data_IF_892296179631
#
_entry.id   IF_892296179631
#
_cell.length_a   1.000
_cell.length_b   1.000
_cell.length_c   1.000
_cell.angle_alpha   90.00
_cell.angle_beta   90.00
_cell.angle_gamma   90.00
#
_symmetry.space_group_name_H-M   'P 1'
#
loop_
_entity.id
_entity.type
_entity.pdbx_description
1 polymer ?
#
# COMPACT_ATOMS: atom_id res chain seq x y z
N UNK A 1 58.85 32.07 -50.55
CA UNK A 1 59.46 30.71 -49.79
C UNK A 1 58.71 31.17 -48.38
N UNK A 2 57.62 30.53 -48.05
CA UNK A 2 56.66 30.89 -46.99
C UNK A 2 56.49 29.43 -46.33
N UNK A 3 56.68 28.62 -45.27
CA UNK A 3 56.19 27.35 -44.67
C UNK A 3 55.11 27.66 -43.88
N UNK A 4 54.20 27.14 -44.47
CA UNK A 4 53.10 26.78 -43.71
C UNK A 4 53.64 26.23 -42.12
N UNK A 5 53.13 26.71 -41.34
CA UNK A 5 52.86 26.11 -39.93
C UNK A 5 51.66 25.21 -39.48
N UNK A 6 51.73 24.00 -39.99
CA UNK A 6 49.84 23.44 -39.84
C UNK A 6 50.09 22.95 -38.07
N UNK A 7 49.17 24.08 -37.17
CA UNK A 7 48.76 23.33 -36.03
C UNK A 7 47.76 22.49 -35.88
N UNK A 8 47.85 21.40 -35.78
CA UNK A 8 47.18 20.34 -35.28
C UNK A 8 46.76 20.53 -33.65
N UNK A 9 45.69 20.55 -33.68
CA UNK A 9 44.03 21.21 -31.92
C UNK A 9 43.92 19.83 -31.52
N UNK A 10 44.03 18.95 -31.26
CA UNK A 10 43.56 17.72 -31.10
C UNK A 10 42.64 18.14 -29.48
N UNK A 11 41.89 18.30 -30.18
CA UNK A 11 40.31 18.49 -28.95
C UNK A 11 39.91 17.04 -28.11
N UNK A 12 40.54 16.64 -26.98
CA UNK A 12 40.15 15.88 -26.43
C UNK A 12 39.01 15.98 -25.94
N UNK A 13 37.39 14.91 -26.10
CA UNK A 13 36.32 15.01 -26.21
C UNK A 13 36.36 13.88 -24.85
N UNK A 14 36.96 14.69 -23.66
CA UNK A 14 36.65 13.73 -22.37
C UNK A 14 34.45 13.54 -22.09
N UNK A 15 34.34 12.35 -22.49
CA UNK A 15 32.81 11.78 -22.50
C UNK A 15 33.16 11.56 -21.05
N UNK A 16 31.92 12.29 -20.23
CA UNK A 16 31.76 11.95 -19.05
C UNK A 16 30.69 11.15 -19.34
N UNK A 17 30.59 9.91 -18.84
CA UNK A 17 29.63 9.28 -18.85
C UNK A 17 29.09 9.78 -17.16
N UNK A 18 28.24 10.10 -16.97
CA UNK A 18 27.11 10.14 -15.76
C UNK A 18 26.52 9.02 -15.48
N UNK A 19 27.29 8.06 -14.60
CA UNK A 19 26.46 7.23 -14.47
C UNK A 19 25.45 7.48 -13.36
N UNK A 20 23.76 7.45 -13.66
CA UNK A 20 22.78 7.89 -13.09
C UNK A 20 22.64 6.71 -12.05
N UNK A 21 22.87 6.81 -10.90
CA UNK A 21 23.08 5.57 -10.12
C UNK A 21 21.65 5.57 -9.53
N UNK A 22 21.23 5.26 -10.40
CA UNK A 22 19.71 4.71 -9.80
C UNK A 22 19.88 3.96 -8.25
N UNK A 23 19.20 4.90 -7.52
CA UNK A 23 19.04 4.42 -5.80
C UNK A 23 18.12 2.66 -6.19
N UNK A 24 18.83 1.43 -6.08
CA UNK A 24 18.37 0.68 -6.19
C UNK A 24 17.42 0.77 -4.77
N UNK A 25 16.40 0.41 -4.62
CA UNK A 25 15.72 0.57 -3.54
C UNK A 25 16.26 -0.91 -2.86
N UNK A 26 16.05 -0.91 -1.55
CA UNK A 26 16.77 -2.44 -0.33
C UNK A 26 15.75 -3.00 -1.19
N UNK A 27 16.43 -4.09 -1.59
CA UNK A 27 15.50 -5.69 -1.85
C UNK A 27 15.60 -6.58 -0.49
N UNK A 28 13.95 -7.02 -0.78
CA UNK A 28 13.69 -7.70 0.30
C UNK A 28 13.57 -8.93 0.18
N UNK A 29 13.99 -9.99 1.32
CA UNK A 29 13.98 -11.66 1.52
C UNK A 29 13.00 -12.16 1.99
N UNK A 30 12.22 -12.83 1.43
CA UNK A 30 11.08 -13.21 1.76
C UNK A 30 10.82 -14.01 3.09
N UNK A 31 12.29 -14.77 3.47
CA UNK A 31 12.75 -15.86 3.99
C UNK A 31 12.77 -14.91 5.40
N UNK A 32 13.50 -13.52 5.31
CA UNK A 32 13.84 -12.81 6.65
C UNK A 32 12.76 -12.42 6.97
N UNK A 33 11.91 -11.96 5.88
CA UNK A 33 10.46 -11.18 6.34
C UNK A 33 9.53 -12.23 7.40
N UNK A 34 9.92 -13.37 6.77
CA UNK A 34 9.12 -14.44 7.37
C UNK A 34 9.43 -14.83 8.92
N UNK A 35 10.85 -13.83 9.15
CA UNK A 35 11.34 -14.44 10.79
C UNK A 35 11.35 -13.09 11.68
N UNK A 36 11.02 -11.75 10.82
CA UNK A 36 10.79 -10.51 11.10
C UNK A 36 9.77 -10.38 11.75
N UNK A 37 8.39 -11.03 11.51
CA UNK A 37 6.85 -10.54 11.21
C UNK A 37 6.45 -10.89 12.52
N UNK A 38 6.72 -11.14 13.78
CA UNK A 38 6.62 -11.51 15.02
C UNK A 38 5.59 -10.48 15.52
N UNK A 39 5.98 -9.14 15.31
CA UNK A 39 4.99 -8.12 16.12
C UNK A 39 3.34 -7.76 14.78
N UNK A 40 3.57 -8.44 13.63
CA UNK A 40 2.83 -8.22 13.13
C UNK A 40 1.83 -8.93 13.46
N UNK A 41 2.07 -10.46 13.08
CA UNK A 41 1.16 -11.78 12.77
C UNK A 41 0.02 -11.77 14.68
N UNK A 42 1.04 -10.74 15.46
CA UNK A 42 0.08 -10.71 16.95
C UNK A 42 -1.25 -9.56 16.42
N UNK A 43 -1.47 -9.28 15.50
CA UNK A 43 -2.76 -8.17 14.74
C UNK A 43 -3.22 -8.97 13.46
N UNK A 44 -2.39 -8.83 12.40
CA UNK A 44 -2.69 -9.18 11.18
C UNK A 44 -2.68 -10.57 11.08
N UNK A 45 -2.60 -11.03 11.56
CA UNK A 45 -2.65 -12.83 11.51
C UNK A 45 -3.82 -13.67 12.27
N UNK A 46 -4.67 -12.76 13.15
CA UNK A 46 -5.68 -13.44 14.02
C UNK A 46 -6.72 -12.97 13.05
N UNK A 47 -7.88 -13.51 12.40
CA UNK A 47 -8.95 -13.48 11.65
C UNK A 47 -9.98 -13.17 12.47
N UNK A 48 -10.47 -11.85 12.23
CA UNK A 48 -11.67 -11.43 13.23
C UNK A 48 -10.83 -9.95 13.94
N UNK A 49 -9.24 -10.10 13.93
CA UNK A 49 -8.93 -9.19 15.18
C UNK A 49 -8.99 -7.36 15.40
N UNK A 50 -10.05 -7.07 15.72
CA UNK A 50 -10.47 -5.82 16.09
C UNK A 50 -9.17 -4.89 16.92
N UNK A 51 -8.97 -3.48 16.03
CA UNK A 51 -8.83 -2.37 16.63
C UNK A 51 -9.30 -1.51 17.36
N UNK A 52 -9.44 -1.04 18.61
CA UNK A 52 -10.59 0.01 19.13
C UNK A 52 -10.33 1.65 18.80
N UNK A 53 -9.22 2.11 18.07
CA UNK A 53 -9.04 2.84 17.56
C UNK A 53 -8.85 3.69 16.19
N UNK A 54 -8.82 4.28 15.70
CA UNK A 54 -10.09 5.53 16.27
C UNK A 54 -10.92 5.53 16.46
N UNK A 55 -11.63 4.30 15.92
CA UNK A 55 -13.39 3.56 16.34
C UNK A 55 -13.42 1.93 16.03
N UNK A 56 -13.92 1.26 16.60
CA UNK A 56 -13.53 -0.42 16.06
C UNK A 56 -13.66 -0.70 15.11
N UNK A 57 -12.58 -1.26 14.60
CA UNK A 57 -12.50 -1.77 13.38
C UNK A 57 -11.57 -3.75 13.32
N UNK A 58 -11.91 -4.22 12.29
CA UNK A 58 -11.24 -4.71 11.94
C UNK A 58 -9.38 -4.58 11.50
N UNK A 59 -8.37 -5.18 12.05
CA UNK A 59 -7.10 -5.01 11.32
C UNK A 59 -7.47 -5.33 10.09
N UNK A 60 -6.63 -4.61 9.22
CA UNK A 60 -6.21 -4.99 7.90
C UNK A 60 -5.85 -6.19 7.36
N UNK A 61 -6.01 -6.76 6.27
CA UNK A 61 -5.43 -7.88 5.99
C UNK A 61 -4.23 -7.40 4.48
N UNK A 62 -3.24 -7.67 5.50
CA UNK A 62 -2.30 -7.34 4.25
C UNK A 62 -1.53 -8.42 3.74
N UNK A 63 -1.72 -9.65 3.79
CA UNK A 63 -1.27 -10.80 3.54
C UNK A 63 -1.60 -10.17 1.41
N UNK A 64 -0.88 -10.65 0.56
CA UNK A 64 -1.15 -10.51 -0.81
C UNK A 64 -1.42 -9.13 -1.69
N UNK A 65 -0.83 -8.27 -0.49
CA UNK A 65 -0.64 -6.63 -0.72
C UNK A 65 0.29 -6.57 -1.34
N UNK A 66 0.31 -5.69 -2.41
CA UNK A 66 1.50 -5.13 -3.49
C UNK A 66 2.02 -4.79 -2.28
N UNK A 67 4.23 -5.24 -2.31
CA UNK A 67 4.98 -5.03 -1.17
C UNK A 67 5.62 -4.11 -1.59
N UNK A 68 5.33 -3.18 -2.22
CA UNK A 68 6.12 -1.37 -2.70
C UNK A 68 4.62 -1.00 -1.97
N UNK A 69 3.81 -0.76 -1.89
CA UNK A 69 2.37 -0.47 -0.96
C UNK A 69 3.10 -0.94 0.63
N UNK A 70 2.99 -1.95 0.87
CA UNK A 70 3.45 -2.11 2.25
C UNK A 70 4.72 -1.47 2.47
N UNK A 71 5.72 -1.53 1.98
CA UNK A 71 6.85 -0.87 2.46
C UNK A 71 6.27 0.85 2.28
N UNK A 72 5.79 1.92 1.47
CA UNK A 72 5.58 2.79 1.54
C UNK A 72 4.33 3.38 2.55
N UNK A 73 3.35 2.31 2.99
CA UNK A 73 2.85 2.34 4.24
C UNK A 73 3.53 2.14 5.92
N UNK A 74 4.01 1.58 5.47
CA UNK A 74 5.29 1.41 6.76
C UNK A 74 5.99 2.72 7.05
N UNK A 75 6.70 3.16 5.69
CA UNK A 75 7.42 4.74 5.72
C UNK A 75 6.66 5.99 6.54
N UNK A 76 5.18 5.57 5.88
CA UNK A 76 4.56 6.75 5.82
C UNK A 76 4.27 6.70 7.57
N UNK A 77 4.01 5.33 8.08
CA UNK A 77 3.63 5.42 9.56
C UNK A 77 4.77 6.02 10.02
N UNK A 78 6.15 5.67 10.27
CA UNK A 78 7.13 6.10 10.59
C UNK A 78 7.60 8.02 10.54
N UNK A 79 6.89 8.23 8.83
CA UNK A 79 7.18 9.56 9.28
C UNK A 79 6.03 10.49 9.74
N UNK A 80 4.97 9.84 10.25
CA UNK A 80 3.82 10.41 10.60
C UNK A 80 2.93 11.29 9.21
N UNK A 81 3.19 10.35 8.45
CA UNK A 81 2.22 10.53 7.28
C UNK A 81 1.14 10.29 7.26
N UNK A 82 0.97 9.12 7.72
CA UNK A 82 0.25 8.07 8.15
C UNK A 82 -0.38 8.09 9.70
N UNK A 83 -1.19 8.30 10.15
CA UNK A 83 -1.29 8.17 11.62
C UNK A 83 -2.03 7.06 12.54
N UNK A 84 -1.90 6.42 13.53
CA UNK A 84 -2.00 5.01 14.14
C UNK A 84 -1.33 5.22 14.98
N UNK A 85 -1.65 5.41 16.15
CA UNK A 85 -0.45 4.97 17.70
C UNK A 85 0.30 4.15 17.45
N UNK A 86 -0.38 2.86 17.22
CA UNK A 86 0.28 1.09 17.04
C UNK A 86 1.01 1.12 16.16
N UNK A 87 0.78 1.38 15.07
CA UNK A 87 1.33 1.53 13.88
C UNK A 87 2.63 2.00 13.27
N UNK A 88 2.57 3.51 14.18
CA UNK A 88 4.12 4.61 14.13
C UNK A 88 4.78 3.84 15.22
N UNK A 89 4.39 3.19 16.52
CA UNK A 89 5.02 2.47 17.30
C UNK A 89 5.84 0.83 16.87
N UNK A 90 5.37 0.65 16.00
CA UNK A 90 6.00 -0.79 15.10
C UNK A 90 6.95 -0.08 14.12
N UNK A 91 6.32 0.70 12.88
CA UNK A 91 7.21 1.16 11.99
C UNK A 91 8.19 1.98 12.90
N UNK A 92 9.06 2.72 14.12
CA UNK A 92 9.47 3.34 14.19
C UNK A 92 10.87 2.81 14.51
N UNK A 93 10.43 1.13 14.76
CA UNK A 93 11.52 0.10 15.10
C UNK A 93 11.59 0.04 14.12
N UNK A 94 11.57 -0.67 13.12
CA UNK A 94 11.91 -1.04 11.66
C UNK A 94 12.84 -0.26 10.92
N UNK A 95 14.25 -0.83 10.35
CA UNK A 95 15.19 -0.62 9.45
C UNK A 95 14.30 -0.35 8.11
N UNK A 96 15.24 0.30 7.23
CA UNK A 96 14.66 -0.14 5.67
C UNK A 96 14.51 -1.24 5.46
N UNK A 97 15.77 -1.89 5.61
CA UNK A 97 15.85 -3.52 5.37
C UNK A 97 14.61 -4.65 5.55
N UNK A 98 14.05 -4.26 7.35
CA UNK A 98 12.99 -4.55 7.70
C UNK A 98 11.70 -4.15 7.36
N UNK A 99 11.71 -3.34 6.52
CA UNK A 99 10.76 -2.89 6.20
C UNK A 99 10.42 -3.70 4.41
N UNK A 100 11.61 -3.56 3.81
CA UNK A 100 11.83 -4.16 2.39
C UNK A 100 11.24 -5.76 2.74
N UNK A 101 11.91 -6.34 3.36
CA UNK A 101 11.69 -8.06 3.70
C UNK A 101 10.59 -8.58 4.59
N UNK A 102 9.70 -7.67 5.24
CA UNK A 102 8.41 -7.72 5.43
C UNK A 102 7.58 -7.32 4.41
N UNK A 103 7.49 -6.48 3.53
CA UNK A 103 6.96 -6.25 2.19
C UNK A 103 7.08 -7.28 1.46
N UNK A 104 8.22 -8.31 0.95
CA UNK A 104 8.21 -9.31 0.11
C UNK A 104 7.66 -10.18 0.23
N UNK A 105 7.84 -10.37 2.27
CA UNK A 105 6.99 -11.21 2.89
C UNK A 105 5.73 -11.24 2.54
N UNK A 106 4.75 -10.68 3.02
CA UNK A 106 3.57 -10.09 3.01
C UNK A 106 3.16 -9.83 1.27
N UNK A 107 3.59 -9.48 0.70
CA UNK A 107 3.06 -9.77 -0.85
C UNK A 107 2.82 -11.59 -0.97
N UNK A 108 4.47 -11.92 -0.80
CA UNK A 108 4.12 -13.56 -1.18
C UNK A 108 2.76 -14.28 -0.41
N UNK A 109 3.24 -13.77 0.70
CA UNK A 109 2.28 -15.38 1.87
C UNK A 109 0.55 -15.01 1.71
N UNK A 110 0.04 -13.90 1.11
CA UNK A 110 -0.86 -13.79 0.09
C UNK A 110 -1.29 -14.91 -1.17
N UNK A 111 -0.34 -15.67 -1.71
CA UNK A 111 -0.13 -16.37 -2.59
C UNK A 111 -0.51 -17.75 -2.26
N UNK A 112 -1.56 -18.03 -2.26
CA UNK A 112 -2.13 -19.44 -2.31
C UNK A 112 -2.31 -20.64 -3.93
N UNK A 113 -0.98 -21.17 -3.52
CA UNK A 113 -0.63 -22.26 -4.83
C UNK A 113 -1.81 -23.40 -5.07
N UNK A 114 -2.58 -22.96 -6.02
CA UNK A 114 -4.19 -24.09 -6.30
C UNK A 114 -5.50 -23.07 -5.44
N UNK A 115 -5.34 -22.57 -5.01
CA UNK A 115 -6.26 -21.59 -4.92
C UNK A 115 -7.63 -21.38 -5.92
N UNK A 116 -8.84 -21.89 -5.68
CA UNK A 116 -9.76 -21.65 -6.81
C UNK A 116 -9.55 -19.95 -7.08
N UNK A 117 -10.52 -19.90 -8.51
CA UNK A 117 -10.09 -18.95 -9.25
C UNK A 117 -11.34 -18.09 -8.13
N UNK A 118 -11.00 -16.61 -7.93
CA UNK A 118 -11.57 -15.82 -7.37
C UNK A 118 -12.62 -15.36 -7.93
N UNK A 119 -14.29 -15.73 -7.05
CA UNK A 119 -15.25 -15.62 -7.27
C UNK A 119 -16.22 -14.72 -8.14
N UNK A 120 -17.13 -14.39 -8.52
CA UNK A 120 -17.84 -13.67 -9.60
C UNK A 120 -18.44 -12.39 -8.44
N UNK A 121 -17.66 -11.23 -8.66
CA UNK A 121 -18.41 -10.08 -8.55
C UNK A 121 -19.22 -9.37 -7.84
N UNK A 122 -19.68 -9.75 -6.53
CA UNK A 122 -21.73 -8.96 -6.70
C UNK A 122 -21.78 -7.85 -7.79
N UNK A 123 -23.08 -7.56 -8.34
CA UNK A 123 -23.66 -6.25 -9.09
C UNK A 123 -23.59 -5.49 -8.17
N UNK A 124 -22.96 -4.02 -8.55
CA UNK A 124 -22.90 -3.06 -7.64
C UNK A 124 -24.24 -2.28 -7.85
N UNK A 125 -25.02 -1.59 -6.97
CA UNK A 125 -26.59 -0.90 -7.03
C UNK A 125 -25.79 0.07 -8.00
N UNK A 126 -26.99 1.00 -8.62
CA UNK A 126 -26.89 2.25 -9.39
C UNK A 126 -26.04 3.45 -8.23
N UNK A 127 -26.42 3.11 -7.32
CA UNK A 127 -26.12 4.16 -6.44
C UNK A 127 -24.80 4.48 -6.22
N UNK A 128 -23.69 2.59 -5.76
CA UNK A 128 -23.01 2.45 -5.64
C UNK A 128 -21.85 2.80 -7.14
N UNK A 129 -22.20 2.24 -7.77
CA UNK A 129 -21.93 2.41 -9.06
C UNK A 129 -22.01 4.10 -9.89
N UNK A 130 -22.52 5.35 -9.23
CA UNK A 130 -22.59 6.19 -9.59
C UNK A 130 -21.68 7.09 -8.33
N UNK A 131 -21.23 6.37 -7.31
CA UNK A 131 -20.28 6.96 -6.34
C UNK A 131 -18.65 6.46 -6.50
N UNK A 132 -18.83 4.89 -7.29
CA UNK A 132 -17.48 4.20 -7.90
C UNK A 132 -17.06 5.55 -8.96
N UNK A 133 -18.10 6.07 -9.96
CA UNK A 133 -17.98 6.85 -11.38
C UNK A 133 -17.19 8.02 -10.43
N UNK A 134 -17.84 8.71 -9.77
CA UNK A 134 -17.72 9.99 -9.15
C UNK A 134 -16.03 10.24 -8.50
N UNK A 135 -15.94 9.26 -7.61
CA UNK A 135 -14.08 9.06 -7.25
C UNK A 135 -13.81 8.48 -7.87
N UNK A 136 -14.09 8.16 -9.37
CA UNK A 136 -12.97 7.70 -9.94
C UNK A 136 -12.51 6.65 -9.63
N UNK A 137 -12.77 5.86 -8.71
CA UNK A 137 -11.60 4.73 -8.17
C UNK A 137 -11.16 4.09 -9.18
N UNK A 138 -11.92 3.11 -10.03
CA UNK A 138 -10.77 2.28 -11.08
C UNK A 138 -9.89 2.63 -12.10
N UNK A 139 -9.89 4.17 -12.12
CA UNK A 139 -8.59 4.52 -12.61
C UNK A 139 -7.20 4.43 -11.89
N UNK A 140 -7.28 4.52 -10.69
CA UNK A 140 -5.75 3.89 -10.09
C UNK A 140 -6.03 2.56 -9.11
N UNK A 141 -7.00 2.33 -8.97
CA UNK A 141 -7.21 1.01 -7.81
C UNK A 141 -7.19 -0.71 -9.11
N UNK A 142 -7.79 -0.22 -10.35
CA UNK A 142 -7.65 -0.65 -11.94
C UNK A 142 -9.72 -1.19 -12.09
N UNK A 143 -9.90 -1.89 -12.57
CA UNK A 143 -11.30 -1.84 -12.54
C UNK A 143 -11.93 -3.23 -11.60
N UNK A 144 -11.52 -4.33 -11.68
CA UNK A 144 -11.45 -5.21 -10.39
C UNK A 144 -11.32 -4.46 -9.10
N UNK A 145 -10.74 -3.58 -8.77
CA UNK A 145 -9.83 -2.62 -7.38
C UNK A 145 -9.06 -3.76 -6.73
N UNK A 146 -8.47 -4.76 -7.41
CA UNK A 146 -7.37 -5.66 -7.11
C UNK A 146 -6.11 -5.75 -7.95
N UNK A 147 -5.94 -4.63 -8.73
CA UNK A 147 -5.02 -4.81 -9.81
C UNK A 147 -4.44 -3.26 -10.27
N UNK A 148 -3.84 -2.61 -8.83
CA UNK A 148 -4.00 -0.94 -9.25
C UNK A 148 -2.37 -0.92 -10.23
N UNK A 149 -2.73 0.40 -11.09
CA UNK A 149 -2.38 0.90 -12.12
C UNK A 149 -0.73 1.12 -11.71
N UNK A 150 -0.41 1.26 -10.17
CA UNK A 150 0.92 1.75 -9.89
C UNK A 150 1.19 0.42 -8.46
N UNK A 151 1.98 0.08 -8.42
CA UNK A 151 2.30 -1.21 -7.24
C UNK A 151 2.43 0.04 -5.87
N UNK A 152 2.65 0.72 -5.35
CA UNK A 152 2.60 1.92 -4.77
C UNK A 152 0.76 1.77 -3.98
N UNK A 153 -0.15 1.58 -5.04
CA UNK A 153 -1.28 1.73 -4.52
C UNK A 153 -1.90 0.58 -4.38
N UNK A 154 -3.24 0.73 -3.27
CA UNK A 154 -3.54 -0.78 -2.21
C UNK A 154 -4.36 -1.54 -3.37
N UNK A 155 -4.13 -2.88 -3.33
CA UNK A 155 -5.25 -3.49 -3.58
C UNK A 155 -6.41 -2.86 -2.74
N UNK A 156 -7.75 -3.02 -3.08
CA UNK A 156 -8.63 -2.74 -1.71
C UNK A 156 -10.09 -3.54 -1.94
N UNK A 157 -9.99 -4.44 -2.99
CA UNK A 157 -11.13 -5.33 -3.24
C UNK A 157 -11.13 -6.09 -1.81
N UNK A 158 -12.08 -6.54 -1.14
CA UNK A 158 -12.82 -7.62 -0.19
C UNK A 158 -11.27 -7.78 1.13
N UNK A 159 -11.36 -5.85 1.36
CA UNK A 159 -10.50 -5.83 2.35
C UNK A 159 -11.81 -5.21 3.55
N UNK A 160 -11.78 -5.80 4.76
CA UNK A 160 -12.18 -5.09 5.39
C UNK A 160 -13.15 -4.10 5.40
N UNK A 161 -14.58 -4.18 5.32
CA UNK A 161 -15.26 -2.58 4.92
C UNK A 161 -15.36 -1.89 6.23
N UNK A 162 -15.58 -2.22 7.16
CA UNK A 162 -15.41 -1.39 8.44
C UNK A 162 -13.59 -0.99 8.72
N UNK A 163 -12.82 -1.31 7.89
CA UNK A 163 -11.44 -0.54 7.89
C UNK A 163 -11.32 0.20 6.87
N UNK A 164 -11.75 -0.35 5.39
CA UNK A 164 -12.05 0.79 4.46
C UNK A 164 -12.92 2.04 4.85
N UNK A 165 -13.44 2.04 5.81
CA UNK A 165 -14.28 3.22 6.09
C UNK A 165 -13.39 3.84 7.16
N UNK A 166 -12.79 3.49 7.64
CA UNK A 166 -12.34 3.93 8.64
C UNK A 166 -10.99 4.84 8.14
N UNK A 167 -10.52 4.27 6.86
CA UNK A 167 -9.17 4.60 6.55
C UNK A 167 -9.53 5.91 5.47
N UNK A 168 -10.52 5.49 4.67
CA UNK A 168 -11.41 6.99 3.75
C UNK A 168 -11.88 7.97 4.62
N UNK A 169 -12.21 7.98 5.59
CA UNK A 169 -12.31 9.03 7.07
C UNK A 169 -11.26 9.81 7.36
N UNK A 170 -10.28 8.86 7.30
CA UNK A 170 -8.89 9.38 8.03
C UNK A 170 -8.04 10.11 7.02
N UNK A 171 -8.23 10.06 5.16
CA UNK A 171 -8.07 11.22 4.66
C UNK A 171 -8.56 12.38 4.44
N UNK A 172 -9.78 12.40 5.45
CA UNK A 172 -10.65 14.06 5.85
C UNK A 172 -9.65 14.82 6.34
N UNK A 173 -9.08 13.71 7.56
CA UNK A 173 -8.40 14.57 8.96
C UNK A 173 -7.16 15.11 8.40
N UNK A 174 -7.43 16.62 8.89
CA UNK A 174 -6.47 16.92 9.04
C UNK A 174 -5.84 18.05 10.33
N UNK A 175 -4.79 18.57 10.78
CA UNK A 175 -4.34 18.99 11.69
C UNK A 175 -4.28 18.19 13.08
N UNK A 176 -5.11 16.67 13.03
CA UNK A 176 -4.66 15.95 14.61
C UNK A 176 -3.62 15.31 14.05
N UNK A 177 -3.39 14.94 15.39
CA UNK A 177 -1.72 14.41 15.70
C UNK A 177 -2.04 13.13 16.11
N UNK A 178 -3.32 12.61 16.08
CA UNK A 178 -3.05 10.61 15.92
C UNK A 178 -3.90 10.00 15.28
N UNK A 179 -4.73 10.84 14.69
CA UNK A 179 -5.50 10.10 13.51
C UNK A 179 -5.32 11.42 12.17
N UNK A 180 -5.43 10.40 10.68
CA UNK A 180 -5.07 11.20 9.69
C UNK A 180 -4.14 9.96 8.43
N UNK A 181 -4.36 10.33 7.68
CA UNK A 181 -3.45 9.56 6.06
C UNK A 181 -3.28 11.47 5.24
N UNK A 182 -1.57 11.60 5.00
CA UNK A 182 -1.51 12.79 4.69
C UNK A 182 -1.15 12.19 2.93
N UNK A 183 -1.88 11.96 2.45
CA UNK A 183 -2.11 11.85 0.77
C UNK A 183 -2.78 12.38 0.52
N UNK A 184 -2.59 13.53 -0.48
CA UNK A 184 -3.08 14.26 -1.24
C UNK A 184 -4.33 14.16 -1.72
N UNK A 185 -3.67 12.92 -3.17
CA UNK A 185 -4.79 12.65 -3.86
C UNK A 185 -6.35 11.89 -3.40
N UNK A 186 -5.50 11.20 -2.34
CA UNK A 186 -6.99 10.29 -1.61
C UNK A 186 -7.80 10.84 -0.57
N UNK A 187 -7.24 12.08 -0.44
CA UNK A 187 -7.37 13.12 0.61
C UNK A 187 -9.05 13.95 -0.26
N UNK A 188 -8.13 14.68 -1.39
CA UNK A 188 -9.29 15.49 -2.56
C UNK A 188 -10.30 14.32 -3.17
N UNK A 189 -10.28 13.01 -2.97
CA UNK A 189 -11.13 12.06 -3.64
C UNK A 189 -12.15 12.23 -2.17
N UNK A 190 -11.73 11.61 -0.92
CA UNK A 190 -12.69 11.20 0.06
C UNK A 190 -12.92 12.38 0.82
N UNK A 191 -12.58 13.77 0.43
CA UNK A 191 -13.58 14.71 0.55
C UNK A 191 -15.21 15.37 -0.23
N UNK A 192 -15.06 14.80 -1.65
CA UNK A 192 -16.55 14.67 -2.28
C UNK A 192 -17.49 13.95 -1.74
N UNK A 193 -17.33 13.12 -0.58
CA UNK A 193 -18.04 11.68 0.23
C UNK A 193 -18.48 12.45 1.25
N UNK A 194 -20.06 12.31 1.76
CA UNK A 194 -20.29 11.45 2.88
C UNK A 194 -19.82 11.16 4.15
N UNK A 195 -20.30 10.89 4.72
CA UNK A 195 -19.42 9.63 5.45
C UNK A 195 -20.66 8.89 5.71
N UNK A 196 -21.88 8.78 5.14
CA UNK A 196 -22.73 7.91 4.45
C UNK A 196 -22.30 6.96 3.10
N UNK A 197 -22.01 7.99 2.20
CA UNK A 197 -21.80 7.84 0.67
C UNK A 197 -20.07 6.63 1.19
N UNK A 198 -18.86 7.31 1.88
CA UNK A 198 -18.35 6.22 2.08
C UNK A 198 -18.83 4.88 3.04
N UNK A 199 -19.41 5.12 3.73
CA UNK A 199 -19.53 3.87 4.03
C UNK A 199 -20.22 2.80 3.07
N UNK A 200 -20.72 2.85 2.23
CA UNK A 200 -21.74 2.37 1.20
C UNK A 200 -20.48 2.24 0.18
N UNK A 201 -19.19 2.90 -0.37
CA UNK A 201 -18.48 2.39 -1.06
C UNK A 201 -17.57 1.53 -0.17
N UNK A 202 -17.18 1.48 0.17
CA UNK A 202 -16.30 0.98 1.93
C UNK A 202 -17.13 -0.28 1.87
N UNK A 203 -18.52 -0.72 1.95
CA UNK A 203 -19.14 -2.12 1.98
C UNK A 203 -19.04 -2.95 1.25
N UNK A 204 -19.55 -1.75 -0.29
CA UNK A 204 -19.89 -2.57 -2.12
C UNK A 204 -17.97 -3.16 -2.05
N UNK A 205 -16.92 -2.48 -1.46
CA UNK A 205 -15.10 -2.48 -2.10
C UNK A 205 -15.14 -3.67 -1.23
N UNK A 206 -15.18 -4.04 0.20
CA UNK A 206 -15.24 -5.02 1.17
C UNK A 206 -15.73 -6.21 0.66
N UNK A 207 -17.05 -6.43 -0.09
CA UNK A 207 -17.88 -7.65 -0.59
C UNK A 207 -17.41 -8.08 -1.69
N UNK A 208 -16.17 -7.41 -2.57
CA UNK A 208 -15.37 -8.02 -3.51
C UNK A 208 -14.66 -9.24 -3.50
N UNK A 209 -14.58 -10.07 -4.47
CA UNK A 209 -13.44 -11.05 -4.63
C UNK A 209 -12.24 -10.41 -4.45
N UNK A 210 -11.41 -10.99 -3.58
CA UNK A 210 -9.73 -10.54 -3.39
C UNK A 210 -9.07 -11.87 -2.79
N UNK A 211 -7.75 -11.19 -3.25
CA UNK A 211 -6.78 -11.93 -3.11
C UNK A 211 -5.86 -11.81 -1.56
N UNK A 212 -6.87 -10.79 -0.94
CA UNK A 212 -6.07 -10.28 0.40
C UNK A 212 -6.80 -10.91 1.79
N UNK A 213 -5.82 -11.67 2.40
CA UNK A 213 -6.09 -12.52 3.20
C UNK A 213 -5.47 -12.11 4.53
N UNK A 214 -6.05 -12.89 5.33
CA UNK A 214 -5.85 -12.67 7.19
C UNK A 214 -4.71 -14.09 7.17
N UNK A 215 -3.64 -14.13 7.06
CA UNK A 215 -2.64 -15.76 7.38
C UNK A 215 -2.45 -16.33 8.55
N UNK A 216 -3.76 -17.06 9.01
CA UNK A 216 -3.09 -17.26 10.40
C UNK A 216 -1.99 -18.02 10.59
N UNK A 217 -0.70 -17.99 11.82
CA UNK A 217 0.98 -18.55 11.70
C UNK A 217 0.68 -19.08 13.11
N UNK A 218 0.38 -20.85 13.30
CA UNK A 218 1.26 -21.30 14.27
C UNK A 218 2.45 -21.02 14.70
N UNK A 219 2.58 -19.96 15.44
CA UNK A 219 4.46 -20.44 16.37
C UNK A 219 4.52 -20.92 17.74
N UNK A 220 3.31 -20.79 18.15
CA UNK A 220 2.87 -21.52 19.42
C UNK A 220 2.76 -23.12 18.99
N UNK A 221 3.73 -24.23 18.86
CA UNK A 221 3.13 -25.63 18.95
C UNK A 221 3.96 -26.30 20.30
#
# INVERSE_FOLDING_TARGET
>A
MNKLLLSLSAALVASVTVFAAHAEGVQGDVKAGAKKNAMCIGCHGIVGYQSSFPEIHKVPKISGQTGQYIAASLNAYKKGERKHPSMKGIAASLTDQDIADLAAYYEASGVVAGAPALGKAPAASEKVNALLTKGNCASCHGESLSKPIDPTYPKIAGQHSDYLFVALKAYKVEGNANIGRGNAIMGGIAKQFSNAELKELANYVGSLPSELQVVPQNRFK
#
